data_IF_210998803185
#
_entry.id   IF_210998803185
#
_cell.length_a   1.000
_cell.length_b   1.000
_cell.length_c   1.000
_cell.angle_alpha   90.00
_cell.angle_beta   90.00
_cell.angle_gamma   90.00
#
_symmetry.space_group_name_H-M   'P 1'
#
loop_
_entity.id
_entity.type
_entity.pdbx_description
1 polymer ?
#
# COMPACT_ATOMS: atom_id res chain seq x y z
N UNK A 1 -10.42 19.21 -29.15
CA UNK A 1 -11.59 19.04 -28.39
C UNK A 1 -12.06 19.96 -27.58
N UNK A 2 -12.99 20.11 -27.38
CA UNK A 2 -13.87 21.14 -26.36
C UNK A 2 -13.56 20.39 -25.03
N UNK A 3 -12.86 21.64 -23.81
CA UNK A 3 -12.54 21.45 -22.92
C UNK A 3 -13.59 20.26 -21.46
N UNK A 4 -14.28 20.82 -21.97
CA UNK A 4 -15.72 19.82 -21.35
C UNK A 4 -15.36 18.19 -21.44
N UNK A 5 -15.42 17.68 -23.01
CA UNK A 5 -15.18 16.40 -22.92
C UNK A 5 -14.30 15.68 -22.44
N UNK A 6 -12.73 16.89 -22.71
CA UNK A 6 -11.45 16.46 -21.68
C UNK A 6 -11.60 15.85 -20.59
N UNK A 7 -12.34 16.97 -19.71
CA UNK A 7 -12.40 16.91 -18.21
C UNK A 7 -12.78 15.52 -18.03
N UNK A 8 -14.29 15.66 -18.67
CA UNK A 8 -15.78 14.75 -18.50
C UNK A 8 -14.93 12.88 -18.75
N UNK A 9 -13.73 12.67 -19.59
CA UNK A 9 -13.26 11.51 -19.75
C UNK A 9 -12.21 11.49 -18.76
N UNK A 10 -11.28 12.52 -18.38
CA UNK A 10 -10.58 12.95 -17.26
C UNK A 10 -11.28 11.72 -16.02
N UNK A 11 -12.22 12.78 -15.55
CA UNK A 11 -12.93 12.11 -14.53
C UNK A 11 -13.41 10.55 -14.27
N UNK A 12 -14.04 10.45 -15.52
CA UNK A 12 -14.45 8.80 -15.59
C UNK A 12 -13.27 8.02 -15.84
N UNK A 13 -12.05 8.39 -16.15
CA UNK A 13 -11.15 7.72 -15.85
C UNK A 13 -10.22 7.70 -14.43
N UNK A 14 -10.27 8.22 -13.98
CA UNK A 14 -9.72 9.02 -12.28
C UNK A 14 -10.62 7.96 -11.78
N UNK A 15 -11.83 8.11 -11.69
CA UNK A 15 -12.81 7.47 -10.77
C UNK A 15 -12.73 5.95 -11.10
N UNK A 16 -12.35 5.74 -12.45
CA UNK A 16 -12.02 3.97 -12.46
C UNK A 16 -11.17 3.56 -11.88
N UNK A 17 -10.05 3.95 -12.24
CA UNK A 17 -8.98 3.56 -11.87
C UNK A 17 -8.86 3.67 -10.32
N UNK A 18 -9.26 4.65 -9.75
CA UNK A 18 -9.85 4.65 -7.83
C UNK A 18 -10.20 3.74 -7.52
N UNK A 19 -11.61 3.18 -8.65
CA UNK A 19 -12.38 2.15 -7.68
C UNK A 19 -11.57 1.07 -8.13
N UNK A 20 -10.91 0.58 -8.53
CA UNK A 20 -9.82 -0.38 -9.06
C UNK A 20 -8.38 -0.41 -8.38
N UNK A 21 -8.35 0.64 -7.61
CA UNK A 21 -6.87 0.64 -7.57
C UNK A 21 -7.60 0.28 -5.77
N UNK A 22 -8.42 0.77 -5.42
CA UNK A 22 -8.98 1.22 -4.06
C UNK A 22 -9.74 0.30 -3.05
N UNK A 23 -10.39 -0.82 -4.18
CA UNK A 23 -11.25 -1.91 -3.70
C UNK A 23 -10.08 -3.01 -3.22
N UNK A 24 -9.57 -3.09 -3.81
CA UNK A 24 -8.48 -4.52 -3.62
C UNK A 24 -7.92 -3.87 -2.01
N UNK A 25 -7.02 -3.00 -1.87
CA UNK A 25 -6.77 -2.34 -0.67
C UNK A 25 -8.29 -2.80 0.32
N UNK A 26 -9.48 -2.14 -0.04
CA UNK A 26 -10.30 -2.13 0.89
C UNK A 26 -10.82 -3.27 1.54
N UNK A 27 -10.56 -4.35 0.66
CA UNK A 27 -10.53 -6.04 0.72
C UNK A 27 -9.60 -6.65 1.94
N UNK A 28 -8.45 -5.83 1.90
CA UNK A 28 -6.89 -6.42 2.75
C UNK A 28 -7.54 -5.22 4.11
N UNK A 29 -8.02 -4.19 4.04
CA UNK A 29 -7.78 -3.36 5.21
C UNK A 29 -9.19 -3.74 5.97
N UNK A 30 -10.32 -4.41 5.38
CA UNK A 30 -11.29 -5.28 6.26
C UNK A 30 -11.09 -6.45 6.95
N UNK A 31 -10.07 -7.40 6.49
CA UNK A 31 -9.55 -8.32 6.94
C UNK A 31 -8.53 -8.08 7.68
N UNK A 32 -7.68 -7.21 7.44
CA UNK A 32 -6.98 -6.84 9.04
C UNK A 32 -7.63 -6.16 10.47
N UNK A 33 -8.81 -5.51 9.91
CA UNK A 33 -9.50 -4.93 11.38
C UNK A 33 -10.65 -5.54 11.38
N UNK A 34 -11.40 -7.13 10.70
CA UNK A 34 -12.08 -7.28 11.24
C UNK A 34 -11.77 -8.90 11.72
N UNK A 35 -12.49 -9.33 12.71
CA UNK A 35 -11.89 -10.76 13.45
C UNK A 35 -13.06 -11.67 12.42
N UNK A 36 -12.83 -13.46 12.59
CA UNK A 36 -13.78 -14.39 11.89
C UNK A 36 -15.10 -13.60 12.04
N UNK A 37 -15.79 -13.34 13.08
CA UNK A 37 -17.16 -12.86 13.62
C UNK A 37 -17.38 -11.44 12.88
N UNK A 38 -16.79 -10.59 12.20
CA UNK A 38 -17.03 -9.64 11.45
C UNK A 38 -16.94 -8.35 12.74
N UNK A 39 -16.40 -8.77 13.81
CA UNK A 39 -15.83 -7.24 14.49
C UNK A 39 -15.00 -6.87 14.74
N UNK A 40 -14.87 -5.57 14.82
CA UNK A 40 -13.73 -4.64 14.66
C UNK A 40 -12.66 -5.16 15.64
N UNK A 41 -11.67 -5.85 15.25
CA UNK A 41 -10.07 -6.07 16.29
C UNK A 41 -9.66 -5.24 15.72
N UNK A 42 -8.00 -5.13 16.55
CA UNK A 42 -6.41 -4.22 16.26
C UNK A 42 -5.76 -5.49 16.52
N UNK A 43 -5.86 -6.92 17.16
CA UNK A 43 -5.06 -7.61 17.91
C UNK A 43 -4.49 -8.27 16.15
N UNK A 44 -4.65 -8.34 15.26
CA UNK A 44 -4.33 -8.57 14.26
C UNK A 44 -2.08 -7.52 13.81
N UNK A 45 -2.84 -6.02 13.94
CA UNK A 45 -1.91 -5.55 13.96
C UNK A 45 -0.70 -5.27 15.02
N UNK A 46 -1.64 -5.25 16.38
CA UNK A 46 -0.46 -5.26 17.46
C UNK A 46 0.21 -6.99 17.06
N UNK A 47 -0.19 -7.89 16.63
CA UNK A 47 0.30 -9.24 16.67
C UNK A 47 2.03 -8.88 15.97
N UNK A 48 1.93 -8.07 15.32
CA UNK A 48 3.11 -7.99 14.28
C UNK A 48 4.37 -7.12 15.10
N UNK A 49 3.97 -6.45 16.33
CA UNK A 49 4.81 -6.03 17.32
C UNK A 49 5.09 -6.76 18.31
N UNK A 50 4.26 -7.87 18.76
CA UNK A 50 4.45 -8.55 19.94
C UNK A 50 5.02 -9.65 19.16
N UNK A 51 4.98 -10.40 17.98
CA UNK A 51 5.89 -11.61 17.52
C UNK A 51 6.99 -11.25 16.96
N UNK A 52 8.40 -11.66 17.96
CA UNK A 52 9.86 -11.39 17.53
C UNK A 52 10.00 -11.70 15.91
N UNK A 53 9.37 -12.37 15.05
CA UNK A 53 9.84 -12.76 13.49
C UNK A 53 9.46 -11.64 12.94
N UNK A 54 8.16 -10.93 13.34
CA UNK A 54 7.37 -10.28 12.43
C UNK A 54 8.09 -8.84 12.59
N UNK A 55 8.80 -8.80 13.63
CA UNK A 55 9.38 -7.39 13.64
C UNK A 55 10.98 -7.51 13.34
N UNK A 56 11.56 -8.69 13.26
CA UNK A 56 12.58 -8.94 12.35
C UNK A 56 12.73 -8.75 11.15
N UNK A 57 11.99 -8.97 10.84
CA UNK A 57 10.93 -8.89 9.35
C UNK A 57 11.03 -8.04 8.96
N UNK A 58 10.25 -6.81 9.53
CA UNK A 58 10.01 -5.55 8.84
C UNK A 58 11.19 -5.06 9.38
N UNK A 59 12.08 -4.73 10.47
CA UNK A 59 13.19 -4.48 10.20
C UNK A 59 13.93 -4.40 9.07
N UNK A 60 14.25 -5.56 8.79
CA UNK A 60 14.90 -6.62 7.83
C UNK A 60 14.44 -5.85 5.92
N UNK A 61 13.48 -6.06 5.73
CA UNK A 61 12.72 -5.49 4.70
C UNK A 61 13.22 -4.07 4.43
N UNK A 62 12.49 -2.79 5.41
CA UNK A 62 12.92 -1.83 5.71
C UNK A 62 14.52 -1.61 5.49
N UNK A 63 15.37 -2.16 6.08
CA UNK A 63 17.09 -1.71 6.24
C UNK A 63 17.28 -2.28 4.67
N UNK A 64 16.84 -3.24 3.79
CA UNK A 64 17.19 -3.54 2.77
C UNK A 64 16.69 -2.63 1.77
N UNK A 65 15.41 -2.41 1.64
CA UNK A 65 14.53 -1.12 0.89
C UNK A 65 15.48 -0.06 1.07
N UNK A 66 15.30 0.85 1.86
CA UNK A 66 15.99 2.02 2.53
C UNK A 66 17.75 1.64 1.43
N UNK A 67 19.07 0.48 1.64
CA UNK A 67 19.88 -0.10 1.53
C UNK A 67 19.66 0.21 -0.23
N UNK A 68 19.27 -0.03 -0.52
CA UNK A 68 19.18 -0.41 -2.45
C UNK A 68 18.44 0.69 -2.93
N UNK A 69 17.67 1.31 -2.15
CA UNK A 69 17.23 2.55 -2.96
C UNK A 69 18.63 3.17 -3.23
N UNK A 70 18.79 3.40 -1.62
CA UNK A 70 20.08 4.36 -2.32
C UNK A 70 21.21 4.12 -2.92
N UNK A 71 21.71 2.87 -2.82
CA UNK A 71 22.61 1.70 -3.71
C UNK A 71 22.10 2.23 -5.27
N UNK A 72 20.48 2.08 -5.38
CA UNK A 72 20.72 2.55 -6.85
C UNK A 72 20.61 3.88 -7.28
N UNK A 73 20.10 4.33 -6.52
CA UNK A 73 20.53 6.36 -6.97
C UNK A 73 21.44 6.75 -7.08
N UNK A 74 22.89 6.34 -6.09
CA UNK A 74 24.06 5.94 -6.10
C UNK A 74 24.77 5.67 -7.18
N UNK A 75 24.47 4.54 -7.94
CA UNK A 75 24.51 4.10 -9.35
C UNK A 75 24.15 4.71 -10.54
N UNK A 76 22.87 5.13 -10.60
CA UNK A 76 21.97 5.65 -11.66
C UNK A 76 21.90 6.86 -11.57
N UNK A 77 22.27 7.55 -10.78
CA UNK A 77 22.60 9.33 -10.82
C UNK A 77 23.56 10.08 -11.41
N UNK A 78 25.39 9.05 -11.44
CA UNK A 78 26.11 9.32 -12.66
C UNK A 78 26.28 8.75 -13.54
N UNK A 79 25.46 7.96 -14.20
CA UNK A 79 24.87 7.08 -15.65
C UNK A 79 24.66 8.64 -16.52
#
# INVERSE_FOLDING_TARGET
MSPWMSRAVFLVVAVFFLLFFLLPIWGTLRTAFQDLNGRFTLEFILEVFRSPLYREGLFNSGLIAVLTTFGCLLLALPL
#
